data_IF_628314339394
#
_entry.id   IF_628314339394
#
_cell.length_a   1.000
_cell.length_b   1.000
_cell.length_c   1.000
_cell.angle_alpha   90.00
_cell.angle_beta   90.00
_cell.angle_gamma   90.00
#
_symmetry.space_group_name_H-M   'P 1'
#
loop_
_entity.id
_entity.type
_entity.pdbx_description
1 polymer ?
#
# COMPACT_ATOMS: atom_id res chain seq x y z
N UNK A 1 -1.78 -42.36 18.76
CA UNK A 1 -1.74 -41.15 17.20
C UNK A 1 -2.47 -40.30 17.29
N UNK A 2 -3.73 -39.81 17.64
CA UNK A 2 -4.72 -38.55 17.92
C UNK A 2 -3.41 -37.57 18.72
N UNK A 3 -3.01 -37.98 20.01
CA UNK A 3 -2.27 -36.72 21.18
C UNK A 3 -1.39 -36.09 20.01
N UNK A 4 -0.78 -36.76 19.46
CA UNK A 4 0.56 -36.33 18.34
C UNK A 4 -0.10 -35.42 17.34
N UNK A 5 -1.16 -35.56 16.92
CA UNK A 5 -1.90 -34.42 15.79
C UNK A 5 -2.25 -33.76 16.31
N UNK A 6 -2.82 -33.45 17.42
CA UNK A 6 -3.55 -32.57 18.39
C UNK A 6 -2.25 -31.23 18.53
N UNK A 7 -0.93 -31.63 19.20
CA UNK A 7 0.17 -30.78 19.29
C UNK A 7 0.34 -30.64 18.55
N UNK A 8 0.35 -31.43 17.20
CA UNK A 8 1.00 -30.39 16.10
C UNK A 8 0.08 -28.93 15.14
N UNK A 9 -1.13 -29.57 15.46
CA UNK A 9 -1.91 -28.34 15.63
C UNK A 9 -2.07 -27.08 16.15
N UNK A 10 -1.62 -27.23 17.80
CA UNK A 10 -1.31 -26.45 18.58
C UNK A 10 -0.35 -25.35 18.13
N UNK A 11 0.96 -26.21 17.54
CA UNK A 11 2.15 -25.37 17.29
C UNK A 11 1.95 -24.83 15.83
N UNK A 12 1.42 -25.17 15.11
CA UNK A 12 1.29 -24.70 13.76
C UNK A 12 -0.08 -23.08 13.80
N UNK A 13 -0.75 -23.24 14.83
CA UNK A 13 -1.58 -22.28 15.13
C UNK A 13 -0.54 -20.88 15.75
N UNK A 14 -0.10 -21.32 16.76
CA UNK A 14 0.98 -20.76 17.40
C UNK A 14 2.02 -20.01 16.99
N UNK A 15 2.27 -20.94 15.42
CA UNK A 15 3.35 -20.33 14.42
C UNK A 15 2.55 -19.32 13.92
N UNK A 16 1.64 -19.54 13.45
CA UNK A 16 0.65 -18.67 12.61
C UNK A 16 0.22 -17.35 12.93
N UNK A 17 -0.22 -17.62 14.59
CA UNK A 17 -0.21 -16.31 15.40
C UNK A 17 0.70 -15.42 15.41
N UNK A 18 2.01 -16.17 15.70
CA UNK A 18 3.33 -15.55 16.05
C UNK A 18 3.53 -14.45 14.48
N UNK A 19 3.53 -15.11 13.42
CA UNK A 19 3.91 -13.97 12.29
C UNK A 19 2.73 -13.08 12.12
N UNK A 20 1.44 -13.36 12.07
CA UNK A 20 0.19 -12.20 12.27
C UNK A 20 0.64 -11.41 12.92
N UNK A 21 1.26 -11.79 14.02
CA UNK A 21 1.58 -10.47 15.67
C UNK A 21 2.80 -9.77 14.65
N UNK A 22 3.50 -10.49 14.55
CA UNK A 22 4.79 -9.69 14.37
C UNK A 22 5.35 -8.82 12.93
N UNK A 23 4.01 -8.83 11.96
CA UNK A 23 3.63 -8.29 10.89
C UNK A 23 4.28 -6.91 11.04
N UNK A 24 4.83 -6.35 9.46
CA UNK A 24 4.93 -5.35 9.44
C UNK A 24 4.96 -4.46 7.96
N UNK A 25 3.71 -4.02 7.79
CA UNK A 25 3.66 -3.72 6.27
C UNK A 25 2.92 -2.34 5.85
N UNK A 26 3.29 -1.85 4.84
CA UNK A 26 2.57 -0.87 4.51
C UNK A 26 1.40 -0.97 3.21
N UNK A 27 0.34 -0.96 3.66
CA UNK A 27 -0.83 -1.37 2.48
C UNK A 27 -1.59 -0.47 1.43
N UNK A 28 -1.66 0.00 0.39
CA UNK A 28 -2.81 0.37 -0.40
C UNK A 28 -3.78 -0.33 -0.89
N UNK A 29 -5.01 0.06 -0.56
CA UNK A 29 -5.81 -0.72 -0.85
C UNK A 29 -6.62 0.14 -1.80
N UNK A 30 -7.49 -1.47 -2.55
CA UNK A 30 -8.61 -1.09 -3.25
C UNK A 30 -10.15 -0.45 -2.95
N UNK A 31 -10.28 1.01 -3.20
CA UNK A 31 -11.35 0.87 -2.75
C UNK A 31 -12.23 2.47 -4.05
N UNK A 32 -13.73 2.00 -4.28
CA UNK A 32 -13.68 2.93 -5.39
C UNK A 32 -14.03 4.21 -5.15
N UNK A 33 -13.29 5.28 -5.97
CA UNK A 33 -13.54 6.77 -5.74
C UNK A 33 -12.69 7.30 -4.26
N UNK A 34 -11.85 6.39 -3.57
CA UNK A 34 -11.48 6.37 -2.23
C UNK A 34 -10.12 5.90 -2.30
N UNK A 35 -9.11 6.69 -1.80
CA UNK A 35 -7.51 6.34 -0.96
C UNK A 35 -8.23 5.62 -0.26
N UNK A 36 -7.66 4.85 0.50
CA UNK A 36 -7.44 4.05 1.75
C UNK A 36 -6.07 3.34 1.16
N UNK A 37 -5.25 4.03 2.95
CA UNK A 37 -4.02 3.49 2.74
C UNK A 37 -3.48 2.50 4.20
N UNK A 38 -2.86 2.42 4.90
CA UNK A 38 -2.52 1.74 6.31
C UNK A 38 -1.23 1.07 6.44
N UNK A 39 -0.97 1.08 7.61
CA UNK A 39 0.64 0.40 8.20
C UNK A 39 0.22 -0.27 9.46
N UNK A 40 0.62 -1.51 9.02
CA UNK A 40 0.15 -2.31 10.18
C UNK A 40 1.80 -3.02 10.92
N UNK A 41 1.62 -2.47 11.89
CA UNK A 41 2.86 -2.77 12.92
C UNK A 41 2.48 -3.65 14.60
N UNK A 42 3.04 -4.73 14.41
CA UNK A 42 2.79 -5.45 15.49
C UNK A 42 1.07 -5.33 16.01
N UNK A 43 0.41 -5.76 15.56
CA UNK A 43 -0.62 -5.89 15.88
C UNK A 43 -1.85 -4.45 16.04
N UNK A 44 -0.63 -3.64 15.37
CA UNK A 44 -1.35 -1.67 15.56
C UNK A 44 -1.65 -1.61 14.38
N UNK A 45 -2.62 -0.88 13.87
CA UNK A 45 -3.41 -0.37 12.34
C UNK A 45 -3.62 1.03 12.40
N UNK A 46 -2.30 1.77 11.32
CA UNK A 46 -2.74 3.01 11.42
C UNK A 46 -3.02 3.05 9.74
N UNK A 47 -4.05 3.96 9.76
CA UNK A 47 -5.16 4.00 8.46
C UNK A 47 -5.38 5.65 8.28
N UNK A 48 -5.23 5.78 6.72
CA UNK A 48 -5.23 7.07 6.61
C UNK A 48 -6.99 6.51 5.05
N UNK A 49 -8.14 7.08 5.61
CA UNK A 49 -9.06 6.82 4.27
C UNK A 49 -9.70 8.28 4.22
N UNK A 50 -9.73 8.78 2.56
CA UNK A 50 -10.71 9.65 2.25
C UNK A 50 -12.25 9.88 2.25
N UNK A 51 -12.75 8.38 2.95
CA UNK A 51 -13.89 8.40 2.95
C UNK A 51 -14.33 7.09 3.74
N UNK A 52 -14.36 6.99 4.85
CA UNK A 52 -14.62 6.27 5.95
C UNK A 52 -15.76 5.27 5.90
N UNK A 53 -16.72 6.10 5.44
CA UNK A 53 -18.19 5.14 5.00
C UNK A 53 -17.66 3.82 4.02
N UNK A 54 -17.09 4.51 2.79
CA UNK A 54 -16.65 3.32 1.89
C UNK A 54 -15.79 2.49 2.13
N UNK A 55 -14.64 2.65 3.23
CA UNK A 55 -13.64 1.22 4.15
C UNK A 55 -13.57 0.86 4.46
N UNK A 56 -15.49 1.03 5.42
CA UNK A 56 -15.46 0.13 6.91
C UNK A 56 -14.98 -1.38 6.76
N UNK A 57 -16.00 -1.66 5.94
CA UNK A 57 -15.95 -3.19 4.99
C UNK A 57 -14.91 -4.20 5.74
N UNK A 58 -13.60 -3.44 4.16
CA UNK A 58 -12.23 -3.34 4.18
C UNK A 58 -11.60 -3.75 5.50
N UNK A 59 -11.78 -2.74 6.61
CA UNK A 59 -11.06 -2.23 7.62
C UNK A 59 -11.35 -3.48 8.90
N UNK A 60 -12.90 -3.63 8.56
CA UNK A 60 -13.53 -4.91 9.38
C UNK A 60 -12.70 -6.38 9.19
N UNK A 61 -12.74 -6.35 8.15
CA UNK A 61 -12.48 -7.69 7.08
C UNK A 61 -10.66 -7.68 7.66
N UNK A 62 -10.01 -6.89 7.43
CA UNK A 62 -8.43 -6.56 7.63
C UNK A 62 -8.13 -7.22 9.21
N UNK A 63 -9.09 -6.16 10.11
CA UNK A 63 -8.88 -6.64 11.52
C UNK A 63 -8.96 -7.79 11.98
N UNK A 64 -9.46 -8.45 11.34
CA UNK A 64 -10.34 -9.66 11.30
C UNK A 64 -9.31 -10.53 11.09
N UNK A 65 -8.43 -10.43 9.81
CA UNK A 65 -7.30 -11.30 9.07
C UNK A 65 -6.53 -11.07 10.28
N UNK A 66 -5.50 -9.87 10.40
CA UNK A 66 -4.34 -9.97 10.76
C UNK A 66 -4.87 -9.60 12.32
N UNK A 67 -5.82 -9.79 13.47
CA UNK A 67 -6.03 -9.65 14.56
C UNK A 67 -5.44 -8.72 15.37
N UNK A 68 -5.74 -7.46 14.22
CA UNK A 68 -5.37 -6.43 15.03
C UNK A 68 -6.15 -6.10 16.46
N UNK A 69 -5.12 -5.60 17.15
CA UNK A 69 -5.61 -5.15 18.58
C UNK A 69 -6.11 -3.71 18.74
N UNK A 70 -5.19 -2.97 18.01
CA UNK A 70 -5.03 -1.06 17.91
C UNK A 70 -5.34 -0.69 16.48
N UNK A 71 -6.46 0.15 16.86
CA UNK A 71 -7.17 0.89 14.89
C UNK A 71 -6.49 2.39 15.59
N UNK A 72 -6.12 2.76 14.85
CA UNK A 72 -5.33 4.34 14.96
C UNK A 72 -5.83 4.71 13.33
N UNK A 73 -6.72 5.84 13.26
CA UNK A 73 -6.50 7.21 12.15
C UNK A 73 -5.38 7.80 12.06
N UNK A 74 -4.36 8.34 11.11
CA UNK A 74 -3.20 9.15 10.47
C UNK A 74 -3.62 10.04 9.61
N UNK A 75 -2.96 10.94 9.78
CA UNK A 75 -2.89 12.29 8.38
C UNK A 75 -1.99 11.57 7.25
N UNK A 76 -2.48 11.37 6.14
CA UNK A 76 -2.11 11.25 4.65
C UNK A 76 -0.53 12.49 4.53
N UNK A 77 0.59 11.43 4.86
CA UNK A 77 1.48 12.49 3.88
C UNK A 77 1.98 11.83 2.70
N UNK A 78 2.55 13.43 2.23
CA UNK A 78 3.02 13.12 0.50
C UNK A 78 4.27 12.22 0.77
N UNK A 79 5.08 11.89 1.68
CA UNK A 79 5.83 11.68 1.84
C UNK A 79 7.00 10.44 3.38
N UNK A 80 6.79 9.33 2.51
CA UNK A 80 6.75 8.13 3.22
C UNK A 80 8.44 7.81 3.20
N UNK A 81 9.49 7.62 4.43
CA UNK A 81 11.13 7.32 4.20
C UNK A 81 11.33 6.81 5.21
N UNK A 82 11.72 5.44 5.35
CA UNK A 82 12.37 4.67 5.94
C UNK A 82 13.84 3.72 4.99
N UNK A 83 14.18 3.15 5.89
CA UNK A 83 14.81 2.40 5.53
C UNK A 83 14.36 1.81 4.45
N UNK A 84 13.42 0.90 4.00
CA UNK A 84 12.65 -0.12 3.36
C UNK A 84 11.49 0.28 2.55
N UNK A 85 10.88 1.53 3.15
CA UNK A 85 9.88 2.61 2.34
C UNK A 85 10.52 4.08 1.88
N UNK A 86 10.37 4.10 0.41
CA UNK A 86 11.10 5.32 -0.01
C UNK A 86 9.21 5.52 -1.15
N UNK A 87 8.14 6.14 -0.89
CA UNK A 87 6.85 6.09 -1.25
C UNK A 87 6.95 7.59 -0.86
N UNK A 88 6.39 8.32 -2.49
CA UNK A 88 5.84 9.49 -2.81
C UNK A 88 4.61 9.68 -3.30
N UNK A 89 3.96 9.99 -2.39
CA UNK A 89 2.34 9.94 -2.84
C UNK A 89 2.15 11.77 -3.46
N UNK A 90 1.52 11.31 -4.19
CA UNK A 90 0.93 12.62 -5.57
C UNK A 90 -0.51 12.85 -5.82
N UNK A 91 -1.21 13.94 -5.55
CA UNK A 91 -2.67 14.43 -5.50
C UNK A 91 -1.98 15.37 -6.63
N UNK A 92 -3.88 16.15 -6.16
CA UNK A 92 -4.14 16.91 -7.65
C UNK A 92 -3.30 18.39 -7.66
N UNK A 93 -2.54 18.68 -6.80
CA UNK A 93 -1.78 20.13 -6.14
C UNK A 93 -0.31 20.40 -6.15
N UNK A 94 0.26 19.09 -6.50
CA UNK A 94 1.75 19.65 -5.77
C UNK A 94 2.65 19.38 -6.46
N UNK A 95 3.91 20.29 -6.34
CA UNK A 95 5.19 20.07 -7.02
C UNK A 95 5.92 19.07 -6.70
N UNK A 96 5.81 17.81 -8.00
CA UNK A 96 6.47 16.41 -7.68
C UNK A 96 7.93 16.38 -8.02
N UNK A 97 8.54 17.20 -8.50
CA UNK A 97 10.13 17.50 -7.87
C UNK A 97 10.69 17.60 -6.67
N UNK A 98 11.28 16.56 -6.52
CA UNK A 98 11.82 16.66 -5.07
C UNK A 98 13.79 16.32 -4.74
N UNK A 99 14.12 18.04 -4.68
CA UNK A 99 15.63 17.86 -4.64
C UNK A 99 16.32 16.78 -3.65
N UNK A 100 17.01 15.68 -3.59
CA UNK A 100 17.86 14.80 -3.38
C UNK A 100 17.06 13.67 -2.65
N UNK A 101 15.76 13.69 -3.02
CA UNK A 101 14.86 12.45 -3.14
C UNK A 101 14.62 11.70 -4.23
N UNK A 102 15.03 10.03 -4.01
CA UNK A 102 14.41 9.47 -4.84
C UNK A 102 13.92 8.25 -4.60
N UNK A 103 12.15 8.30 -4.91
CA UNK A 103 11.12 7.13 -4.57
C UNK A 103 11.33 6.01 -5.09
N UNK A 104 11.64 4.61 -4.65
CA UNK A 104 11.56 3.20 -5.25
C UNK A 104 9.59 3.48 -5.47
N UNK A 105 8.55 3.78 -4.83
CA UNK A 105 7.63 3.96 -5.27
C UNK A 105 6.86 5.24 -5.02
N UNK A 106 5.66 5.34 -6.01
CA UNK A 106 5.35 6.35 -6.55
C UNK A 106 3.42 6.43 -6.20
N UNK A 107 2.84 6.49 -5.74
CA UNK A 107 0.93 6.42 -5.39
C UNK A 107 0.80 7.74 -6.19
N UNK A 108 0.29 7.66 -7.31
CA UNK A 108 -0.83 8.21 -7.44
C UNK A 108 -2.53 7.71 -7.14
N UNK A 109 -2.86 9.62 -6.57
CA UNK A 109 -4.52 9.26 -6.64
C UNK A 109 -5.04 10.73 -6.87
N UNK A 110 -6.23 10.74 -6.86
CA UNK A 110 -7.21 11.37 -7.39
C UNK A 110 -6.81 12.39 -8.74
N UNK A 111 -6.53 11.65 -9.37
CA UNK A 111 -6.15 12.06 -10.29
C UNK A 111 -5.48 13.26 -10.70
N UNK A 112 -3.70 13.08 -10.48
CA UNK A 112 -3.42 14.31 -10.67
C UNK A 112 -3.18 14.39 -11.81
N UNK A 113 -2.96 15.82 -12.16
CA UNK A 113 -2.93 16.85 -13.58
C UNK A 113 -1.27 16.78 -13.58
N UNK A 114 -0.44 15.93 -14.08
CA UNK A 114 1.13 15.50 -14.06
C UNK A 114 1.59 15.22 -15.26
N UNK A 115 2.74 15.17 -15.37
CA UNK A 115 3.34 14.91 -17.11
C UNK A 115 3.96 13.43 -16.52
N UNK A 116 3.55 12.24 -16.75
CA UNK A 116 3.57 11.18 -16.32
C UNK A 116 5.32 10.77 -16.88
N UNK A 117 5.23 11.03 -18.25
CA UNK A 117 6.96 10.84 -19.08
C UNK A 117 8.01 11.35 -18.05
N UNK A 118 7.48 12.85 -18.16
CA UNK A 118 8.33 13.35 -16.90
C UNK A 118 9.15 12.89 -15.88
N UNK A 119 8.14 12.71 -14.97
CA UNK A 119 7.88 12.16 -14.19
C UNK A 119 8.67 10.91 -13.70
N UNK A 120 8.54 10.22 -14.42
CA UNK A 120 9.33 8.69 -14.61
C UNK A 120 10.40 8.52 -15.37
N UNK A 121 10.83 9.59 -16.27
CA UNK A 121 12.21 10.19 -16.55
C UNK A 121 13.05 11.08 -15.45
N UNK A 122 12.50 11.37 -14.37
CA UNK A 122 13.38 11.90 -13.53
C UNK A 122 13.26 11.33 -12.07
N UNK A 123 12.30 10.57 -11.95
CA UNK A 123 12.35 9.37 -10.87
C UNK A 123 13.11 8.30 -10.82
N UNK A 124 12.78 7.49 -11.95
CA UNK A 124 12.65 5.98 -12.26
C UNK A 124 12.41 4.96 -11.03
N UNK A 125 11.69 5.51 -10.52
CA UNK A 125 10.43 4.49 -9.28
C UNK A 125 10.63 3.31 -9.84
N UNK A 126 10.73 1.85 -9.03
CA UNK A 126 10.70 0.63 -9.11
C UNK A 126 9.19 0.16 -9.51
N UNK A 127 7.95 1.27 -8.62
CA UNK A 127 6.57 0.86 -8.89
C UNK A 127 6.14 2.14 -9.38
N UNK A 128 5.28 2.58 -10.08
CA UNK A 128 4.41 3.74 -10.53
C UNK A 128 2.64 2.80 -10.11
N UNK A 129 2.10 3.49 -8.69
CA UNK A 129 0.58 2.53 -8.02
C UNK A 129 -0.42 3.40 -8.49
N UNK A 130 -1.32 3.30 -9.33
CA UNK A 130 -2.81 3.86 -9.25
C UNK A 130 -3.70 3.04 -7.79
N UNK A 131 -4.28 3.79 -7.22
CA UNK A 131 -5.53 3.29 -6.11
C UNK A 131 -7.08 3.90 -6.77
N UNK A 132 -7.66 3.26 -6.57
CA UNK A 132 -9.20 2.87 -6.62
C UNK A 132 -9.83 4.65 -6.86
N UNK A 133 -9.42 5.51 -6.28
CA UNK A 133 -9.36 6.97 -6.36
C UNK A 133 -9.11 7.68 -7.65
N UNK A 134 -7.95 7.17 -8.41
CA UNK A 134 -8.23 7.21 -9.67
C UNK A 134 -9.18 6.89 -10.93
N UNK A 135 -9.20 7.62 -12.09
CA UNK A 135 -10.24 6.93 -12.80
C UNK A 135 -9.41 6.00 -13.72
N UNK A 136 -10.46 5.19 -14.06
CA UNK A 136 -9.92 3.71 -15.58
C UNK A 136 -8.58 4.28 -16.64
N UNK A 137 -9.44 5.09 -17.28
CA UNK A 137 -8.93 5.41 -18.18
C UNK A 137 -7.44 6.63 -18.07
N UNK A 138 -7.17 7.01 -17.04
CA UNK A 138 -5.73 7.57 -16.49
C UNK A 138 -5.14 6.69 -16.01
N UNK A 139 -5.27 5.55 -15.31
CA UNK A 139 -4.44 4.27 -14.91
C UNK A 139 -4.28 3.54 -15.98
N UNK A 140 -5.19 3.79 -17.35
CA UNK A 140 -4.30 2.99 -18.35
C UNK A 140 -3.27 3.52 -19.18
N UNK A 141 -3.67 5.00 -19.26
CA UNK A 141 -2.75 5.75 -19.96
C UNK A 141 -1.54 5.82 -19.60
N UNK A 142 -1.44 5.93 -17.78
CA UNK A 142 -0.19 5.49 -17.02
C UNK A 142 0.79 4.41 -17.52
N UNK A 143 -0.25 3.20 -17.50
CA UNK A 143 0.15 2.22 -17.95
C UNK A 143 1.21 1.97 -18.97
N UNK A 144 0.44 2.76 -19.77
CA UNK A 144 1.10 2.76 -21.74
C UNK A 144 2.20 3.36 -20.54
N UNK A 145 2.38 4.50 -20.35
CA UNK A 145 3.86 5.21 -19.94
C UNK A 145 4.75 4.93 -19.18
N UNK A 146 4.04 3.74 -18.76
CA UNK A 146 5.32 3.27 -17.19
C UNK A 146 5.72 2.06 -18.37
N UNK A 147 4.97 1.14 -19.60
CA UNK A 147 6.06 0.51 -20.29
C UNK A 147 6.71 0.51 -21.19
N UNK A 148 6.90 2.13 -21.65
CA UNK A 148 7.78 2.58 -22.25
C UNK A 148 8.76 3.11 -21.40
N UNK A 149 9.23 3.43 -20.39
CA UNK A 149 9.77 3.81 -19.79
C UNK A 149 10.50 2.51 -18.70
N UNK A 150 10.19 1.45 -18.52
CA UNK A 150 10.66 0.56 -17.72
C UNK A 150 10.65 0.14 -16.57
N UNK A 151 9.34 0.68 -16.18
CA UNK A 151 8.47 0.94 -14.98
C UNK A 151 7.52 -0.04 -14.46
N UNK A 152 7.20 -0.72 -13.48
CA UNK A 152 6.12 -1.23 -13.34
C UNK A 152 4.51 -0.74 -12.48
N UNK A 153 3.96 -0.68 -13.61
CA UNK A 153 2.83 0.08 -13.09
C UNK A 153 1.65 -1.41 -12.40
N UNK A 154 1.28 -0.82 -11.28
CA UNK A 154 0.41 -1.41 -10.45
C UNK A 154 -1.46 -1.07 -10.55
N UNK A 155 -1.96 -1.26 -10.18
CA UNK A 155 -3.37 -0.58 -10.36
C UNK A 155 -4.42 -2.00 -9.33
N UNK A 156 -4.73 -1.29 -8.28
CA UNK A 156 -5.11 -1.99 -7.43
C UNK A 156 -6.52 -2.13 -7.57
N UNK A 157 -7.04 -1.72 -8.45
CA UNK A 157 -8.37 -1.98 -9.13
C UNK A 157 -8.44 -3.39 -9.68
N UNK A 158 -7.40 -3.47 -10.50
CA UNK A 158 -6.64 -4.85 -11.19
C UNK A 158 -6.65 -6.03 -10.29
N UNK A 159 -5.57 -5.81 -9.40
CA UNK A 159 -4.76 -6.32 -8.97
C UNK A 159 -5.07 -6.79 -7.68
N UNK A 160 -5.88 -6.10 -6.75
CA UNK A 160 -6.03 -5.87 -5.70
C UNK A 160 -5.58 -5.27 -4.67
N UNK A 161 -4.93 -5.29 -3.38
CA UNK A 161 -4.06 -4.53 -2.27
C UNK A 161 -2.80 -4.49 -2.84
N UNK A 162 -2.17 -3.65 -2.66
CA UNK A 162 -0.58 -3.49 -3.09
C UNK A 162 0.36 -3.21 -1.33
N UNK A 163 0.94 -4.44 -1.38
CA UNK A 163 1.99 -4.45 -0.09
C UNK A 163 3.01 -4.01 -0.36
N UNK A 164 3.78 -3.53 1.22
CA UNK A 164 4.98 -3.13 0.41
C UNK A 164 5.52 -3.83 2.13
N UNK A 165 6.34 -4.88 2.00
CA UNK A 165 6.96 -5.54 3.28
C UNK A 165 8.09 -4.64 3.93
N UNK A 166 7.99 -4.30 5.36
CA UNK A 166 8.66 -3.83 6.16
C UNK A 166 9.94 -4.37 7.52
N UNK A 167 9.21 -5.27 6.83
CA UNK A 167 10.36 -6.98 7.67
C UNK A 167 11.48 -6.66 7.48
N UNK A 168 12.70 -7.12 8.42
CA UNK A 168 14.11 -7.24 7.91
C UNK A 168 13.76 -8.72 6.98
N UNK A 169 14.74 -8.72 6.13
CA UNK A 169 15.15 -10.21 5.20
C UNK A 169 16.37 -10.44 5.93
N UNK A 170 16.10 -11.48 6.67
CA UNK A 170 17.56 -11.75 7.67
C UNK A 170 18.48 -12.72 6.78
#
# INVERSE_FOLDING_TARGET
>A
MVIFSGFLVIIYLRVEHYFIKNENSFWIFDRYQTTFVGHLQHGAFRYFSSDTKKTTSILNDFIGIYQIEKVEPFELKNLYVTPKIRLLVLDTVQPYELQNFTPTNILLRKNPKINIERLLSYYKPKYLISDGSNFPWNAERWKISCEKNDVLFYNTRLRGAFKINLENEE
#
